data_IF_072028048714
#
_entry.id   IF_072028048714
#
_cell.length_a   1.000
_cell.length_b   1.000
_cell.length_c   1.000
_cell.angle_alpha   90.00
_cell.angle_beta   90.00
_cell.angle_gamma   90.00
#
_symmetry.space_group_name_H-M   'P 1'
#
loop_
_entity.id
_entity.type
_entity.pdbx_description
1 polymer ?
#
# COMPACT_ATOMS: atom_id res chain seq x y z
N UNK A 1 17.47 7.99 14.80
CA UNK A 1 16.81 8.42 14.14
C UNK A 1 16.54 9.26 13.13
N UNK A 2 17.10 9.91 12.50
CA UNK A 2 17.66 10.00 11.07
C UNK A 2 17.37 8.75 9.90
N UNK A 3 18.16 7.86 10.12
CA UNK A 3 18.66 6.77 9.74
C UNK A 3 17.63 5.77 9.66
N UNK A 4 16.37 5.36 10.75
CA UNK A 4 15.47 4.86 10.48
C UNK A 4 14.32 5.17 9.27
N UNK A 5 14.21 6.87 9.50
CA UNK A 5 13.22 6.99 8.37
C UNK A 5 13.96 7.15 7.00
N UNK A 6 15.24 7.22 6.74
CA UNK A 6 15.91 7.03 5.54
C UNK A 6 15.86 5.33 4.90
N UNK A 7 16.03 4.52 5.73
CA UNK A 7 15.54 2.77 5.80
C UNK A 7 14.03 2.92 5.21
N UNK A 8 13.13 3.65 5.97
CA UNK A 8 11.77 3.00 5.74
C UNK A 8 11.33 4.38 4.07
N UNK A 9 11.67 5.11 3.89
CA UNK A 9 11.83 5.66 2.59
C UNK A 9 12.64 4.97 1.48
N UNK A 10 13.47 3.87 1.84
CA UNK A 10 14.18 3.02 0.75
C UNK A 10 13.77 1.95 0.83
N UNK A 11 12.84 1.38 1.92
CA UNK A 11 11.92 0.05 1.56
C UNK A 11 10.79 0.63 0.79
N UNK A 12 10.09 1.40 1.12
CA UNK A 12 8.41 2.14 0.38
C UNK A 12 9.40 2.20 -1.09
N UNK A 13 10.19 2.81 -1.67
CA UNK A 13 10.84 2.79 -3.10
C UNK A 13 10.62 1.59 -3.43
N UNK A 14 11.53 0.58 -2.93
CA UNK A 14 11.35 -1.02 -3.48
C UNK A 14 10.28 -1.04 -3.53
N UNK A 15 9.17 -1.29 -2.37
CA UNK A 15 7.53 -1.90 -2.96
C UNK A 15 7.03 -0.84 -3.90
N UNK A 16 7.39 0.59 -3.98
CA UNK A 16 6.45 0.92 -5.01
C UNK A 16 7.00 -0.07 -6.16
N UNK A 17 8.70 0.24 -7.04
CA UNK A 17 8.67 -0.41 -7.75
C UNK A 17 8.34 -2.21 -8.39
N UNK A 18 8.79 -2.67 -6.76
CA UNK A 18 7.74 -3.78 -7.51
C UNK A 18 6.13 -4.39 -7.70
N UNK A 19 5.52 -3.58 -6.61
CA UNK A 19 3.93 -3.48 -6.96
C UNK A 19 4.31 -2.93 -8.55
N UNK A 20 4.57 -1.70 -8.63
CA UNK A 20 4.33 -1.21 -10.34
C UNK A 20 4.81 -2.60 -11.51
N UNK A 21 5.75 -3.28 -11.45
CA UNK A 21 6.12 -4.36 -12.27
C UNK A 21 5.12 -5.49 -12.20
N UNK A 22 5.19 -5.83 -10.79
CA UNK A 22 3.96 -7.37 -10.57
C UNK A 22 2.24 -6.94 -11.02
N UNK A 23 1.66 -5.44 -10.70
CA UNK A 23 0.42 -5.82 -10.53
C UNK A 23 0.02 -4.20 -11.37
N UNK A 24 1.22 -3.64 -11.81
CA UNK A 24 0.98 -1.81 -12.65
C UNK A 24 0.27 -0.76 -11.57
N UNK A 25 0.57 -1.44 -10.03
CA UNK A 25 0.03 -0.45 -8.77
C UNK A 25 1.09 1.14 -8.78
N UNK A 26 0.43 1.92 -8.39
CA UNK A 26 0.99 2.60 -7.70
C UNK A 26 0.34 3.03 -6.57
N UNK A 27 1.65 3.36 -5.76
CA UNK A 27 1.43 4.14 -4.36
C UNK A 27 2.17 5.64 -3.93
N UNK A 28 1.58 6.06 -3.13
CA UNK A 28 1.81 7.46 -2.48
C UNK A 28 2.85 6.92 -1.67
N UNK A 29 4.29 6.93 -1.85
CA UNK A 29 5.24 6.78 -1.16
C UNK A 29 5.15 8.04 0.42
N UNK A 30 4.86 9.11 0.13
CA UNK A 30 5.26 10.09 1.61
C UNK A 30 3.83 9.16 2.43
N UNK A 31 2.62 9.71 1.39
CA UNK A 31 1.56 9.13 2.28
C UNK A 31 1.55 7.06 2.95
N UNK A 32 2.44 6.46 2.72
CA UNK A 32 2.60 5.54 3.25
C UNK A 32 3.63 5.55 4.45
N UNK A 33 4.27 6.44 4.81
CA UNK A 33 5.26 6.78 6.12
C UNK A 33 4.42 7.27 6.92
N UNK A 34 3.37 8.57 6.47
CA UNK A 34 2.80 9.08 7.68
C UNK A 34 1.24 9.11 7.76
N UNK A 35 0.77 7.29 7.28
CA UNK A 35 -0.55 6.72 7.57
C UNK A 35 -0.42 5.77 7.75
N UNK A 36 -0.79 5.02 9.01
CA UNK A 36 -0.66 3.81 9.02
C UNK A 36 -1.93 2.78 8.51
N UNK A 37 -2.91 3.52 8.20
CA UNK A 37 -4.02 2.79 7.50
C UNK A 37 -3.82 2.24 6.04
N UNK A 38 -3.04 3.57 5.65
CA UNK A 38 -2.90 3.45 4.32
C UNK A 38 -1.18 2.49 3.90
N UNK A 39 -0.23 2.57 4.77
CA UNK A 39 0.81 1.45 4.98
C UNK A 39 0.17 0.24 4.80
N UNK A 40 -0.82 -0.43 6.35
CA UNK A 40 -1.30 -1.47 6.14
C UNK A 40 -2.01 -1.86 5.14
N UNK A 41 -2.77 -0.96 4.26
CA UNK A 41 -3.45 -1.81 3.01
C UNK A 41 -1.98 -1.96 1.76
N UNK A 42 -1.06 -1.27 1.54
CA UNK A 42 -0.37 -1.16 0.69
C UNK A 42 0.31 -2.79 0.95
N UNK A 43 0.84 -3.12 2.46
CA UNK A 43 1.07 -3.88 3.21
C UNK A 43 0.38 -5.58 2.60
N UNK A 44 -0.52 -5.40 2.91
CA UNK A 44 -2.14 -6.37 2.59
C UNK A 44 -1.45 -6.88 1.48
N UNK A 45 -1.44 -5.66 0.04
CA UNK A 45 -1.75 -5.74 -1.12
C UNK A 45 -0.50 -6.43 -1.96
N UNK A 46 0.50 -6.04 -0.95
CA UNK A 46 2.11 -6.38 -1.37
C UNK A 46 2.61 -8.21 -0.72
N UNK A 47 1.66 -8.24 0.00
CA UNK A 47 1.51 -9.88 0.87
C UNK A 47 1.00 -10.94 0.23
N UNK A 48 -0.20 -10.35 -0.73
CA UNK A 48 -1.55 -10.66 -1.77
C UNK A 48 -0.56 -11.40 -2.94
N UNK A 49 0.69 -10.52 -2.90
CA UNK A 49 1.44 -11.10 -4.30
C UNK A 49 2.45 -12.34 -4.06
N UNK A 50 2.80 -12.77 -5.16
CA UNK A 50 3.50 -14.08 -5.20
C UNK A 50 5.07 -13.98 -5.60
N UNK A 51 5.11 -12.32 -5.60
CA UNK A 51 6.93 -12.18 -5.29
C UNK A 51 7.45 -12.12 -4.07
N UNK A 52 8.45 -13.38 -3.85
CA UNK A 52 9.03 -13.37 -2.78
C UNK A 52 9.58 -11.69 -2.22
N UNK A 53 10.58 -11.14 -2.94
CA UNK A 53 10.81 -10.15 -2.76
C UNK A 53 10.47 -8.86 -2.06
N UNK A 54 8.58 -8.50 -2.82
CA UNK A 54 8.07 -8.08 -2.45
C UNK A 54 7.59 -8.23 -1.08
N UNK A 55 6.92 -9.48 -0.91
CA UNK A 55 6.45 -10.14 0.44
C UNK A 55 7.94 -9.84 1.43
N UNK A 56 8.95 -10.08 1.49
CA UNK A 56 10.33 -9.57 1.88
C UNK A 56 10.03 -8.30 2.50
N UNK A 57 10.28 -7.62 1.74
CA UNK A 57 10.32 -5.96 1.56
C UNK A 57 9.18 -5.32 2.87
N UNK A 58 8.11 -5.92 2.55
CA UNK A 58 6.72 -5.97 3.52
C UNK A 58 6.71 -6.69 4.65
N UNK A 59 7.10 -7.63 5.15
CA UNK A 59 7.40 -8.14 6.56
C UNK A 59 8.64 -7.29 7.31
N UNK A 60 9.80 -6.72 6.55
CA UNK A 60 10.68 -5.95 7.19
C UNK A 60 10.06 -4.32 7.08
N UNK A 61 8.92 -4.07 6.44
CA UNK A 61 8.37 -2.76 6.52
C UNK A 61 7.37 -2.86 7.69
N UNK A 62 6.66 -3.92 7.81
CA UNK A 62 6.16 -4.26 9.42
C UNK A 62 6.91 -3.97 10.53
N UNK A 63 7.57 -4.78 10.85
CA UNK A 63 8.75 -4.54 11.65
C UNK A 63 8.95 -3.50 12.17
N UNK A 64 9.89 -2.22 11.02
CA UNK A 64 10.45 -1.07 10.99
C UNK A 64 9.61 0.42 11.10
N UNK A 65 8.23 -0.38 10.49
CA UNK A 65 7.39 1.17 10.62
C UNK A 65 6.76 1.58 12.35
N UNK A 66 6.80 2.91 12.34
CA UNK A 66 6.91 2.81 13.61
C UNK A 66 5.14 3.17 14.43
N UNK A 67 4.43 3.89 13.25
CA UNK A 67 3.45 3.88 13.26
C UNK A 67 2.41 2.78 13.50
N UNK A 68 2.80 1.62 12.31
CA UNK A 68 1.96 0.65 13.12
C UNK A 68 1.69 -0.16 14.24
N UNK A 69 2.87 -0.48 15.00
CA UNK A 69 3.45 -1.04 16.18
C UNK A 69 2.24 -0.03 17.23
N UNK A 70 1.67 1.16 17.11
CA UNK A 70 0.82 1.58 18.01
C UNK A 70 -0.76 1.67 17.53
N UNK A 71 -0.94 1.50 16.15
CA UNK A 71 -1.94 1.56 15.57
C UNK A 71 -3.56 0.50 15.99
N UNK A 72 -4.32 1.31 15.79
CA UNK A 72 -5.66 1.07 15.77
C UNK A 72 -6.21 1.14 14.70
N UNK A 73 -6.58 -0.12 14.04
CA UNK A 73 -7.49 -0.08 12.90
C UNK A 73 -8.61 0.69 12.40
N UNK A 74 -8.73 1.72 11.86
CA UNK A 74 -10.09 2.54 11.36
C UNK A 74 -11.06 1.54 10.76
N UNK A 75 -12.31 1.24 11.25
CA UNK A 75 -12.97 0.68 10.79
C UNK A 75 -13.38 1.05 9.37
N UNK A 76 -13.07 1.14 8.17
CA UNK A 76 -13.93 1.52 6.83
C UNK A 76 -15.28 0.83 7.01
N UNK A 77 -16.24 1.47 7.06
CA UNK A 77 -17.39 0.84 6.30
C UNK A 77 -17.79 0.60 5.61
N UNK A 78 -17.62 -0.29 4.48
CA UNK A 78 -18.07 -0.71 3.38
C UNK A 78 -18.94 0.07 2.59
N UNK A 79 -18.73 1.10 1.86
CA UNK A 79 -20.04 2.05 1.33
C UNK A 79 -20.35 1.08 0.40
N UNK A 80 -22.23 1.12 0.57
CA UNK A 80 -22.79 0.16 -1.05
C UNK A 80 -22.84 0.88 -1.93
N UNK A 81 -21.98 0.40 -3.01
CA UNK A 81 -22.20 0.97 -4.29
C UNK A 81 -23.27 0.84 -4.75
N UNK A 82 -24.19 1.93 -4.86
CA UNK A 82 -25.44 1.29 -6.04
C UNK A 82 -24.71 1.06 -7.01
N UNK A 83 -25.54 0.68 -8.01
CA UNK A 83 -24.63 0.63 -9.76
C UNK A 83 -25.10 2.04 -9.92
N UNK A 84 -24.10 2.49 -10.64
CA UNK A 84 -23.78 3.99 -11.23
C UNK A 84 -23.68 2.72 -12.96
N UNK A 85 -24.87 3.11 -13.53
CA UNK A 85 -25.08 3.15 -14.86
C UNK A 85 -24.08 3.78 -15.81
N UNK A 86 -23.05 2.99 -16.27
CA UNK A 86 -21.73 3.43 -16.81
C UNK A 86 -22.09 4.22 -18.16
N UNK A 87 -21.88 5.36 -17.70
CA UNK A 87 -22.24 6.75 -18.36
C UNK A 87 -20.85 6.77 -19.80
N UNK A 88 -19.83 6.23 -19.58
CA UNK A 88 -18.90 5.62 -20.83
C UNK A 88 -18.71 4.19 -21.81
N UNK A 89 -20.02 3.39 -20.91
CA UNK A 89 -19.91 2.44 -22.00
C UNK A 89 -19.84 2.26 -22.94
N UNK A 90 -21.24 3.57 -23.38
CA UNK A 90 -21.92 3.69 -24.70
C UNK A 90 -21.08 4.46 -25.71
N UNK A 91 -19.76 4.98 -25.63
CA UNK A 91 -18.77 5.42 -26.76
C UNK A 91 -17.51 4.64 -26.80
N UNK A 92 -17.44 3.23 -26.51
CA UNK A 92 -16.40 3.03 -27.04
C UNK A 92 -16.94 1.77 -28.20
N UNK A 93 -16.99 2.21 -29.49
CA UNK A 93 -17.96 1.50 -30.77
C UNK A 93 -16.69 1.58 -31.66
#
# INVERSE_FOLDING_TARGET
MAGEMEVLFSLAGRIYVLLRRESNRMIDVEWFIVNADYALEVLRLAQASKQAELVEHAQRTLSLHPLLAAHRPIVVREKTVAPVLAKYVTCLR
#
